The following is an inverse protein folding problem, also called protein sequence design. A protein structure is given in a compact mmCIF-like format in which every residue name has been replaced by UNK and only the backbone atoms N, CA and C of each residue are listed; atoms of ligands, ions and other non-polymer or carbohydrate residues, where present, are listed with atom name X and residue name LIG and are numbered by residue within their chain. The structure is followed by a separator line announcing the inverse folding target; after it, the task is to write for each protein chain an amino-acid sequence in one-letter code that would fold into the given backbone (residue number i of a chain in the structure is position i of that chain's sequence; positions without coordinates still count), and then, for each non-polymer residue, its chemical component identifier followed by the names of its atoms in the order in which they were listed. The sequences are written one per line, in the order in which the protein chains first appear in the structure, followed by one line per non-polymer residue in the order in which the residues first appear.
data_IF_328155249272
#
_entry.id   IF_328155249272
#
_cell.length_a   1.000
_cell.length_b   1.000
_cell.length_c   1.000
_cell.angle_alpha   90.00
_cell.angle_beta   90.00
_cell.angle_gamma   90.00
#
_symmetry.space_group_name_H-M   'P 1'
#
loop_
_entity.id
_entity.type
_entity.pdbx_description
1 polymer ?
#
# COMPACT_ATOMS: atom_id res chain seq x y z
N UNK A 1 -5.57 -11.23 4.13
CA UNK A 1 -6.17 -9.48 4.11
C UNK A 1 -7.04 -9.31 4.70
N UNK A 2 -6.95 -7.81 4.70
CA UNK A 2 -7.65 -7.18 5.75
C UNK A 2 -8.20 -5.65 4.77
N UNK A 3 -9.73 -6.02 4.73
CA UNK A 3 -10.44 -4.34 3.96
C UNK A 3 -10.86 -4.19 4.89
N UNK A 4 -10.79 -2.95 5.58
CA UNK A 4 -11.32 -1.86 6.60
C UNK A 4 -13.04 -1.45 5.95
N UNK A 5 -12.78 -1.13 5.18
CA UNK A 5 -14.57 -0.75 4.58
C UNK A 5 -14.73 -0.90 3.25
N UNK A 6 -15.95 -1.72 3.13
CA UNK A 6 -16.63 -2.24 1.77
C UNK A 6 -16.97 -0.86 1.07
N UNK A 7 -16.68 -1.31 -0.31
CA UNK A 7 -16.89 -0.30 -1.10
C UNK A 7 -17.92 -0.71 -2.05
N UNK A 8 -18.98 0.33 -2.17
CA UNK A 8 -20.21 0.20 -2.84
C UNK A 8 -20.42 1.07 -3.11
N UNK A 9 -20.56 1.02 -4.89
CA UNK A 9 -20.68 2.83 -5.50
C UNK A 9 -21.85 3.04 -5.04
N UNK A 10 -21.59 5.24 -5.23
CA UNK A 10 -22.68 5.85 -4.62
C UNK A 10 -22.61 5.89 -3.53
N UNK A 11 -21.71 5.03 -2.55
CA UNK A 11 -21.84 5.31 -0.80
C UNK A 11 -21.04 6.03 -0.27
N UNK A 12 -21.21 6.53 0.48
CA UNK A 12 -20.22 7.53 1.71
C UNK A 12 -18.74 7.14 1.57
N UNK A 13 -18.30 5.66 1.73
CA UNK A 13 -16.98 5.11 2.08
C UNK A 13 -16.84 5.59 -0.11
N UNK A 14 -17.29 5.68 -0.92
CA UNK A 14 -16.85 6.11 -2.24
C UNK A 14 -16.49 7.97 -2.23
N UNK A 15 -17.13 8.29 -1.59
CA UNK A 15 -17.00 9.74 -1.57
C UNK A 15 -15.58 10.05 -0.33
N UNK A 16 -15.44 9.31 0.56
CA UNK A 16 -14.59 9.33 1.49
C UNK A 16 -13.21 9.06 1.11
N UNK A 17 -13.36 7.92 -0.06
CA UNK A 17 -12.10 7.60 -0.75
C UNK A 17 -11.54 9.03 -1.98
N UNK A 18 -12.39 9.20 -2.51
CA UNK A 18 -12.23 10.42 -3.78
C UNK A 18 -11.64 11.40 -2.53
N UNK A 19 -11.91 11.66 -1.54
CA UNK A 19 -11.88 13.39 -0.78
C UNK A 19 -10.45 13.26 -0.32
N UNK A 20 -10.00 12.03 0.12
CA UNK A 20 -8.42 11.77 0.27
C UNK A 20 -7.60 11.53 -1.02
N UNK A 21 -8.27 11.12 -2.26
CA UNK A 21 -7.01 11.19 -3.33
C UNK A 21 -7.24 12.15 -3.62
N UNK A 22 -8.13 12.97 -4.01
CA UNK A 22 -8.15 13.94 -5.03
C UNK A 22 -8.27 15.69 -4.33
N UNK A 23 -8.90 15.33 -2.86
CA UNK A 23 -9.26 17.32 -2.23
C UNK A 23 -8.04 17.30 -1.34
N UNK A 24 -6.67 16.77 -1.69
CA UNK A 24 -5.34 17.16 -0.55
C UNK A 24 -6.06 16.83 0.63
N UNK A 25 -7.27 15.97 1.16
CA UNK A 25 -7.08 15.77 2.95
C UNK A 25 -6.34 14.88 3.48
N UNK A 26 -4.90 14.85 3.86
CA UNK A 26 -4.20 14.36 4.33
C UNK A 26 -5.40 13.77 5.87
N UNK A 27 -5.76 14.33 6.43
CA UNK A 27 -5.93 14.54 7.96
C UNK A 27 -7.00 13.18 7.92
N UNK A 28 -7.99 13.11 6.89
CA UNK A 28 -9.13 12.21 6.49
C UNK A 28 -8.38 11.16 6.59
N UNK A 29 -6.90 10.64 6.08
CA UNK A 29 -6.50 9.37 5.79
C UNK A 29 -5.43 8.93 6.97
N UNK A 30 -5.30 10.05 7.66
CA UNK A 30 -4.59 9.90 9.41
C UNK A 30 -5.57 9.56 10.08
N UNK A 31 -6.83 9.65 9.93
CA UNK A 31 -8.00 10.01 11.03
C UNK A 31 -8.21 8.15 10.90
N UNK A 32 -8.81 7.85 9.54
CA UNK A 32 -9.15 6.42 9.04
C UNK A 32 -7.89 5.17 8.98
N UNK A 33 -6.72 5.63 8.94
CA UNK A 33 -5.68 4.82 9.71
C UNK A 33 -5.93 4.67 11.26
N UNK A 34 -6.24 5.60 12.26
CA UNK A 34 -6.46 5.38 13.87
C UNK A 34 -7.15 4.53 13.64
N UNK A 35 -8.40 5.37 13.33
CA UNK A 35 -9.53 4.40 13.78
C UNK A 35 -9.61 2.50 13.61
N UNK A 36 -9.06 2.57 12.12
CA UNK A 36 -8.27 0.96 11.87
C UNK A 36 -7.41 0.46 12.77
N UNK A 37 -6.66 1.13 13.52
CA UNK A 37 -5.60 0.73 14.17
C UNK A 37 -6.34 0.26 15.58
N UNK A 38 -7.17 1.25 15.78
CA UNK A 38 -8.03 1.03 17.31
C UNK A 38 -8.93 -0.48 16.91
N UNK A 39 -9.46 -0.56 16.22
CA UNK A 39 -10.26 -2.01 15.81
C UNK A 39 -8.79 -3.10 15.83
N UNK A 40 -8.57 -2.99 14.30
CA UNK A 40 -7.29 -3.99 15.05
C UNK A 40 -6.36 -4.76 15.91
N UNK A 41 -6.08 -3.70 16.29
CA UNK A 41 -5.19 -3.91 17.52
C UNK A 41 -6.17 -4.55 18.85
N UNK A 42 -7.70 -4.34 19.06
CA UNK A 42 -8.64 -4.58 19.97
C UNK A 42 -8.99 -6.24 19.29
N UNK A 43 -8.83 -6.02 18.59
CA UNK A 43 -9.20 -7.51 17.74
C UNK A 43 -7.57 -8.77 17.67
N UNK A 44 -6.92 -7.93 18.23
CA UNK A 44 -5.38 -8.98 18.14
C UNK A 44 -4.74 -8.89 16.84
N UNK A 45 -4.81 -8.38 15.63
CA UNK A 45 -4.63 -8.49 14.14
C UNK A 45 -3.54 -7.66 14.23
N UNK A 46 -2.84 -7.46 15.36
CA UNK A 46 -1.36 -5.85 15.00
C UNK A 46 -0.01 -6.84 15.83
N UNK A 47 -0.63 -7.97 16.47
CA UNK A 47 0.41 -8.42 17.47
C UNK A 47 1.95 -9.15 17.12
N UNK A 48 1.11 -9.38 16.09
CA UNK A 48 2.64 -10.60 15.34
C UNK A 48 3.30 -9.52 14.20
N UNK A 49 2.73 -8.29 14.06
CA UNK A 49 3.64 -7.55 12.96
C UNK A 49 4.45 -6.69 13.56
N UNK A 50 5.68 -6.36 12.92
CA UNK A 50 6.77 -5.38 13.34
C UNK A 50 6.90 -4.64 12.64
N UNK A 51 6.43 -4.53 11.69
CA UNK A 51 6.67 -3.00 10.88
C UNK A 51 5.67 -2.91 9.72
N UNK A 52 5.27 -1.43 9.54
CA UNK A 52 4.54 -1.04 8.39
C UNK A 52 5.14 -0.85 7.54
N UNK A 53 4.29 -0.87 6.07
CA UNK A 53 5.13 -1.33 4.30
C UNK A 53 3.82 -0.02 3.61
N UNK A 54 4.15 1.05 3.72
CA UNK A 54 2.83 1.31 2.90
C UNK A 54 3.07 1.37 1.58
N UNK A 55 2.23 1.05 0.21
CA UNK A 55 2.83 0.52 -0.90
C UNK A 55 3.32 2.26 -1.80
N UNK A 56 4.46 2.08 -2.17
CA UNK A 56 4.38 3.04 -2.54
C UNK A 56 3.81 4.03 -3.57
N UNK A 57 3.75 5.51 -3.89
CA UNK A 57 2.68 5.99 -4.98
C UNK A 57 3.70 6.34 -6.14
N UNK A 58 3.07 5.92 -7.35
CA UNK A 58 3.76 6.46 -8.73
C UNK A 58 3.97 7.78 -8.62
N UNK A 59 5.21 8.28 -9.36
CA UNK A 59 5.91 9.78 -9.06
C UNK A 59 4.79 10.99 -9.73
N UNK A 60 4.44 10.57 -10.79
CA UNK A 60 3.25 11.09 -11.29
C UNK A 60 1.85 11.09 -10.43
N UNK A 61 1.95 10.47 -9.76
CA UNK A 61 0.96 10.35 -9.07
C UNK A 61 1.01 11.56 -7.33
N UNK A 62 2.20 11.39 -7.06
CA UNK A 62 2.88 11.66 -6.08
C UNK A 62 2.69 13.53 -6.55
N UNK A 63 3.23 13.80 -7.88
CA UNK A 63 3.38 15.14 -8.03
C UNK A 63 1.84 15.48 -7.56
N UNK A 64 1.18 15.05 -8.67
CA UNK A 64 -0.52 15.31 -8.83
C UNK A 64 -1.36 15.92 -7.46
N UNK A 65 -1.43 14.50 -6.38
CA UNK A 65 -1.77 14.47 -4.91
C UNK A 65 -1.30 15.52 -3.25
N UNK A 66 0.33 14.84 -4.37
CA UNK A 66 0.90 16.09 -3.34
C UNK A 66 1.53 15.05 -1.79
N UNK A 67 0.62 14.00 -1.52
CA UNK A 67 1.37 12.70 -0.81
C UNK A 67 1.05 11.56 -1.41
N UNK A 68 1.40 10.48 -0.56
CA UNK A 68 1.07 8.88 -0.55
C UNK A 68 0.05 8.49 0.83
N UNK A 69 -1.35 8.51 0.02
CA UNK A 69 -2.45 8.17 0.40
C UNK A 69 -2.36 6.98 1.57
N UNK A 70 -1.50 5.87 1.25
CA UNK A 70 -1.33 4.22 2.11
C UNK A 70 -0.27 5.01 3.03
N UNK A 71 0.43 5.90 2.68
CA UNK A 71 1.61 6.23 4.05
C UNK A 71 1.09 6.77 5.06
N UNK A 72 0.15 8.24 4.55
CA UNK A 72 -0.89 8.66 5.56
C UNK A 72 -2.08 7.94 6.60
N UNK A 73 -2.27 6.62 6.19
CA UNK A 73 -3.07 5.36 6.44
C UNK A 73 -2.03 4.62 7.59
N UNK A 74 -0.79 4.68 7.01
CA UNK A 74 -0.01 3.96 7.79
C UNK A 74 0.53 5.01 9.35
N UNK A 75 1.03 6.11 9.06
CA UNK A 75 1.22 7.21 10.00
C UNK A 75 -0.06 6.91 11.10
N UNK A 76 -1.10 7.30 10.47
CA UNK A 76 -2.67 7.54 11.56
C UNK A 76 -2.26 5.95 12.23
N UNK A 77 -2.02 4.52 11.75
CA UNK A 77 -2.22 3.53 12.30
C UNK A 77 -1.10 3.06 13.15
N UNK A 78 0.59 4.31 13.06
CA UNK A 78 1.33 4.08 13.85
C UNK A 78 1.23 5.25 15.40
N UNK A 79 0.59 5.83 14.86
CA UNK A 79 0.04 6.23 15.68
C UNK A 79 -0.61 6.29 17.20
N UNK A 80 -1.16 5.05 16.78
CA UNK A 80 -1.77 4.20 18.05
C UNK A 80 -0.79 3.21 18.71
N UNK A 81 -0.90 2.35 17.38
CA UNK A 81 0.00 1.12 17.65
C UNK A 81 1.64 1.05 18.04
N UNK A 82 2.52 2.03 17.57
CA UNK A 82 3.77 2.41 17.84
C UNK A 82 4.30 1.73 16.89
N UNK A 83 3.72 0.89 15.77
CA UNK A 83 4.71 0.38 14.74
C UNK A 83 5.95 0.98 13.97
N UNK A 84 6.70 0.72 13.86
CA UNK A 84 7.73 1.48 12.69
C UNK A 84 7.30 1.71 11.44
N UNK A 85 7.93 2.93 10.31
CA UNK A 85 7.05 2.78 9.47
C UNK A 85 8.33 2.79 8.25
N UNK A 86 8.46 1.63 7.02
CA UNK A 86 9.10 1.43 6.18
C UNK A 86 8.71 2.14 5.27
N UNK A 87 9.69 3.38 4.47
CA UNK A 87 8.98 3.69 3.41
C UNK A 87 9.84 4.03 2.01
N UNK A 88 10.47 3.73 2.61
CA UNK A 88 12.09 3.35 1.44
C UNK A 88 12.61 2.17 0.96
N UNK A 89 12.31 1.01 1.51
CA UNK A 89 12.69 -0.63 0.87
C UNK A 89 11.66 -0.94 -0.12
N UNK A 90 10.59 -0.22 -0.15
CA UNK A 90 9.54 -0.91 -1.69
C UNK A 90 9.47 0.55 -2.48
N UNK A 91 10.38 0.24 -3.57
CA UNK A 91 10.36 1.01 -4.50
C UNK A 91 9.49 1.02 -5.78
N UNK A 92 8.76 2.09 -6.44
CA UNK A 92 7.98 2.13 -6.80
C UNK A 92 8.60 2.37 -8.92
N UNK A 93 8.82 2.14 -9.52
CA UNK A 93 9.82 2.27 -10.91
C UNK A 93 8.49 3.68 -11.75
N UNK A 94 9.50 4.63 -12.05
CA UNK A 94 8.53 5.06 -13.41
C UNK A 94 8.41 4.40 -14.17
N UNK A 95 7.07 3.84 -14.56
CA UNK A 95 6.99 3.21 -16.11
C UNK A 95 7.16 4.01 -16.87
N UNK A 96 8.19 4.57 -17.64
CA UNK A 96 8.26 4.86 -19.31
C UNK A 96 7.59 4.14 -20.25
N UNK A 97 6.81 5.02 -20.41
CA UNK A 97 5.70 4.13 -21.68
C UNK A 97 7.36 4.97 -22.96
N UNK A 98 8.23 4.06 -23.27
CA UNK A 98 8.72 4.34 -24.40
C UNK A 98 8.46 2.73 -25.28
N UNK A 99 8.44 3.07 -25.96
CA UNK A 99 8.12 2.57 -27.58
C UNK A 99 7.23 1.43 -27.95
N UNK A 100 6.43 1.92 -28.92
CA UNK A 100 5.81 1.40 -30.07
C UNK A 100 6.57 0.17 -30.72
N UNK A 101 6.19 -1.31 -30.70
CA UNK A 101 6.77 -2.24 -31.37
C UNK A 101 7.79 -3.17 -30.15
N UNK A 102 7.14 -3.80 -29.25
CA UNK A 102 7.82 -4.76 -28.46
C UNK A 102 7.07 -6.15 -28.34
N UNK A 103 7.78 -7.26 -28.69
CA UNK A 103 6.89 -8.62 -28.69
C UNK A 103 6.01 -9.02 -27.22
N UNK A 104 5.07 -9.86 -27.41
CA UNK A 104 4.24 -10.61 -26.50
C UNK A 104 5.08 -11.10 -25.32
N UNK A 105 6.08 -11.22 -25.53
CA UNK A 105 7.40 -11.92 -24.74
C UNK A 105 7.71 -11.17 -23.74
N UNK A 106 8.37 -9.88 -24.22
CA UNK A 106 8.64 -8.35 -23.66
C UNK A 106 7.98 -7.71 -22.93
N UNK A 107 6.97 -7.85 -23.43
CA UNK A 107 5.78 -7.19 -22.52
C UNK A 107 5.90 -7.87 -21.02
N UNK A 108 6.13 -9.49 -20.90
CA UNK A 108 5.92 -9.83 -20.03
C UNK A 108 6.91 -10.08 -19.08
N UNK A 109 7.99 -9.88 -19.36
CA UNK A 109 8.64 -9.27 -18.73
C UNK A 109 9.04 -7.44 -17.83
N UNK A 110 8.28 -6.72 -18.80
CA UNK A 110 8.49 -5.51 -18.85
C UNK A 110 7.09 -5.51 -17.36
N UNK A 111 6.26 -6.06 -16.85
CA UNK A 111 5.63 -5.79 -16.14
C UNK A 111 5.56 -6.96 -14.82
N UNK A 112 7.40 -7.24 -15.02
CA UNK A 112 7.77 -7.51 -13.49
C UNK A 112 8.98 -6.13 -12.75
N UNK A 113 8.62 -5.13 -13.19
CA UNK A 113 9.88 -4.46 -12.77
C UNK A 113 8.76 -3.24 -12.14
N UNK A 114 7.16 -3.16 -11.79
CA UNK A 114 6.38 -1.53 -11.18
C UNK A 114 7.10 -1.46 -9.92
N UNK A 115 7.66 -2.49 -9.09
CA UNK A 115 8.45 -2.33 -7.88
C UNK A 115 9.83 -3.31 -7.98
N UNK A 116 10.05 -2.87 -6.96
CA UNK A 116 11.78 -3.26 -6.48
C UNK A 116 12.14 -3.12 -4.86
N UNK A 117 12.69 -3.91 -4.26
CA UNK A 117 13.15 -3.65 -3.06
C UNK A 117 14.46 -3.32 -3.32
N UNK A 118 15.07 -1.36 -2.47
CA UNK A 118 16.41 -1.08 -2.60
C UNK A 118 17.04 -1.84 -1.36
N UNK A 119 15.98 -2.52 0.16
CA UNK A 119 16.49 -2.36 1.35
C UNK A 119 16.21 -3.56 1.57
N UNK A 120 16.73 -4.88 1.25
CA UNK A 120 16.16 -6.14 1.54
C UNK A 120 16.54 -6.45 3.08
N UNK A 121 17.29 -5.99 3.34
CA UNK A 121 18.04 -6.03 4.95
C UNK A 121 17.21 -5.59 6.34
N UNK A 122 16.27 -4.75 5.41
CA UNK A 122 15.59 -3.85 6.88
C UNK A 122 14.23 -4.78 6.52
N UNK A 123 13.79 -5.59 5.98
CA UNK A 123 12.79 -6.37 5.70
C UNK A 123 12.61 -7.67 6.15
N UNK A 124 14.25 -8.53 5.76
CA UNK A 124 14.05 -9.50 6.33
C UNK A 124 14.07 -10.30 7.93
N UNK A 125 13.17 -11.29 8.09
CA UNK A 125 13.19 -11.76 8.86
C UNK A 125 11.74 -11.19 9.87
N UNK A 126 11.53 -9.98 9.48
CA UNK A 126 10.17 -8.98 9.92
C UNK A 126 8.90 -9.48 9.33
N UNK A 127 7.93 -9.50 10.32
CA UNK A 127 6.47 -9.87 9.66
C UNK A 127 5.78 -8.61 9.38
N UNK A 128 5.79 -7.91 7.61
CA UNK A 128 5.23 -6.90 7.59
C UNK A 128 3.98 -6.46 7.52
N UNK A 129 3.10 -5.27 7.67
CA UNK A 129 1.78 -5.11 7.23
C UNK A 129 1.96 -3.73 5.70
N UNK A 130 1.62 -4.88 4.67
CA UNK A 130 1.56 -4.13 3.75
C UNK A 130 0.09 -3.33 3.82
N UNK A 131 0.30 -1.96 3.35
CA UNK A 131 -0.48 -0.92 3.52
C UNK A 131 -0.78 -0.62 2.25
N UNK A 132 -2.27 -0.70 1.98
CA UNK A 132 -2.92 0.24 0.24
C UNK A 132 -4.24 1.06 0.75
N UNK A 133 -4.48 2.03 -0.20
CA UNK A 133 -5.93 2.32 -0.44
C UNK A 133 -7.05 1.80 -0.68
N UNK A 134 -7.05 1.32 -1.65
CA UNK A 134 -7.81 0.31 -1.68
C UNK A 134 -7.62 -0.84 -2.60
N UNK A 135 -8.62 -1.83 -2.96
CA UNK A 135 -7.87 -3.50 -3.57
C UNK A 135 -9.04 -3.29 -4.24
N UNK A 136 -9.07 -3.25 -5.61
CA UNK A 136 -9.63 -3.34 -7.00
C UNK A 136 -9.44 -4.62 -7.88
N UNK A 137 -8.31 -4.87 -8.85
CA UNK A 137 -8.03 -5.80 -9.44
C UNK A 137 -7.11 -6.58 -8.37
N UNK A 138 -6.61 -6.01 -7.58
CA UNK A 138 -4.97 -6.86 -6.37
C UNK A 138 -3.94 -6.89 -7.73
N UNK A 139 -3.87 -6.19 -8.64
CA UNK A 139 -2.58 -6.27 -9.56
C UNK A 139 -1.76 -5.04 -9.04
N UNK A 140 -1.92 -4.00 -7.70
CA UNK A 140 -0.56 -3.52 -7.60
C UNK A 140 0.04 -4.31 -6.51
N UNK A 141 -0.84 -4.73 -5.40
CA UNK A 141 -0.76 -5.83 -4.08
C UNK A 141 0.42 -7.11 -4.66
N UNK A 142 -0.21 -7.60 -5.77
CA UNK A 142 0.36 -8.83 -6.73
C UNK A 142 1.99 -8.43 -6.97
N UNK A 143 1.92 -7.36 -7.68
CA UNK A 143 3.34 -6.56 -8.21
C UNK A 143 3.95 -6.53 -6.66
N UNK A 144 3.66 -5.96 -5.78
CA UNK A 144 4.34 -5.93 -4.18
C UNK A 144 5.00 -6.79 -4.19
N UNK A 145 3.90 -7.61 -3.98
CA UNK A 145 4.44 -9.65 -3.58
C UNK A 145 5.74 -10.24 -4.09
N UNK A 146 5.40 -9.84 -5.39
CA UNK A 146 6.40 -10.46 -6.60
C UNK A 146 7.49 -9.90 -6.05
N UNK A 147 7.48 -8.56 -6.10
CA UNK A 147 8.74 -7.85 -5.52
C UNK A 147 9.16 -8.28 -4.35
N UNK A 148 8.82 -8.52 -3.37
CA UNK A 148 9.17 -8.88 -2.32
C UNK A 148 9.63 -10.29 -1.98
N UNK A 149 8.94 -11.33 -2.47
CA UNK A 149 9.09 -12.64 -2.12
C UNK A 149 10.29 -13.93 -2.79
N UNK A 150 11.47 -12.67 -3.22
CA UNK A 150 12.93 -13.09 -2.64
C UNK A 150 14.04 -12.61 -1.49
N UNK A 151 12.73 -11.80 -0.63
CA UNK A 151 13.37 -11.20 1.07
C UNK A 151 13.01 -12.33 1.57
N UNK A 152 14.23 -12.58 2.69
CA UNK A 152 14.81 -13.98 3.50
C UNK A 152 13.47 -13.92 4.47
N UNK A 153 13.38 -14.84 4.70
CA UNK A 153 11.47 -15.17 6.17
C UNK A 153 10.46 -14.05 6.23
N UNK A 154 10.08 -13.07 4.99
CA UNK A 154 9.90 -12.20 5.37
C UNK A 154 8.44 -12.85 5.47
N UNK A 155 7.37 -12.39 6.10
CA UNK A 155 6.29 -12.96 6.27
C UNK A 155 5.19 -11.12 6.08
N UNK A 156 3.95 -11.37 4.89
CA UNK A 156 3.44 -10.18 4.43
C UNK A 156 2.01 -10.42 5.08
N UNK A 157 1.75 -9.69 5.91
CA UNK A 157 0.05 -9.49 6.08
C UNK A 157 -0.83 -8.42 5.10
N UNK A 158 -1.58 -7.98 4.78
CA UNK A 158 -2.22 -7.13 3.72
C UNK A 158 -3.33 -5.96 4.56
N UNK A 159 -3.45 -4.87 4.44
CA UNK A 159 -4.23 -4.22 4.86
C UNK A 159 -5.05 -3.06 3.72
N UNK A 160 -5.90 -3.08 3.43
CA UNK A 160 -6.23 -1.67 2.57
C UNK A 160 -7.85 -1.38 3.44
N UNK A 161 -7.72 0.08 3.19
CA UNK A 161 -8.92 1.00 3.38
C UNK A 161 -10.10 0.20 3.39
N UNK A 162 -10.05 -0.10 1.80
CA UNK A 162 -11.43 -0.19 1.13
C UNK A 162 -11.05 -1.51 0.00
N UNK A 163 -12.27 -2.50 -0.51
CA UNK A 163 -12.23 -2.98 -1.35
C UNK A 163 -13.65 -3.17 -2.46
N UNK A 164 -13.38 -2.83 -3.85
CA UNK A 164 -14.17 -3.03 -4.48
C UNK A 164 -15.09 -4.03 -4.66
N UNK A 165 -15.82 -4.38 -4.54
CA UNK A 165 -16.57 -5.95 -4.33
C UNK A 165 -17.76 -5.40 -6.04
#
# INVERSE_FOLDING_TARGET
VIAYLHFQKESYVQHLIHEFKYHKNERLAIYIGRLAAEDLQRDGYLTDVDLFVPVPLHPRKMRQRGYNQSERVARGMASVCHHPIDTTSLIRHTYTKTQTRKSAYERSQNVKNVFSVAHPERLAGHHILLIDDVLTTGSTLLNCIDALRDVPDLLISIFVVSTVI
#
